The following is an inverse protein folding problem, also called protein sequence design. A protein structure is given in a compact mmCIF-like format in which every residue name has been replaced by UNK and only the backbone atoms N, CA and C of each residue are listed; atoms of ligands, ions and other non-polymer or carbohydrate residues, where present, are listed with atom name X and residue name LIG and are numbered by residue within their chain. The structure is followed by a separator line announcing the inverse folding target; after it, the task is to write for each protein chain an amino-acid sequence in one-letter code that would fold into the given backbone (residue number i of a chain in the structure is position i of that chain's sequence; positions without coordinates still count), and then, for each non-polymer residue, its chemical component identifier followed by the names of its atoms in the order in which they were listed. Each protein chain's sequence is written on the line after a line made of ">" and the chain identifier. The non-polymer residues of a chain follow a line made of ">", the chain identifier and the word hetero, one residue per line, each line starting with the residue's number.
data_IF_788200840479
#
_entry.id   IF_788200840479
#
_cell.length_a   1.000
_cell.length_b   1.000
_cell.length_c   1.000
_cell.angle_alpha   90.00
_cell.angle_beta   90.00
_cell.angle_gamma   90.00
#
_symmetry.space_group_name_H-M   'P 1'
#
loop_
_entity.id
_entity.type
_entity.pdbx_description
1 polymer ?
#
# COMPACT_ATOMS: atom_id res chain seq x y z
N UNK A 1 0.25 -26.12 -2.71
CA UNK A 1 0.28 -26.72 -4.24
C UNK A 1 -0.05 -25.97 -5.15
N UNK A 2 -1.55 -25.62 -5.06
CA UNK A 2 -2.46 -24.69 -6.13
C UNK A 2 -1.48 -23.69 -6.58
N UNK A 3 -1.10 -22.69 -5.73
CA UNK A 3 -0.54 -21.52 -5.85
C UNK A 3 0.52 -21.43 -6.73
N UNK A 4 1.67 -22.70 -6.16
CA UNK A 4 2.79 -22.48 -7.47
C UNK A 4 2.66 -22.87 -8.70
N UNK A 5 1.51 -24.02 -8.64
CA UNK A 5 1.43 -24.30 -9.99
C UNK A 5 0.68 -22.56 -11.07
N UNK A 6 -0.26 -21.92 -10.20
CA UNK A 6 -0.64 -20.93 -10.72
C UNK A 6 0.25 -20.01 -11.24
N UNK A 7 1.79 -19.63 -10.50
CA UNK A 7 2.97 -19.10 -10.59
C UNK A 7 3.31 -19.54 -12.21
N UNK A 8 3.65 -21.07 -12.40
CA UNK A 8 4.30 -21.95 -12.81
C UNK A 8 3.50 -21.50 -14.16
N UNK A 9 2.16 -21.74 -14.70
CA UNK A 9 1.58 -21.26 -15.10
C UNK A 9 1.77 -19.15 -16.04
N UNK A 10 1.33 -18.92 -15.15
CA UNK A 10 1.61 -17.59 -15.41
C UNK A 10 3.19 -17.30 -16.01
N UNK A 11 4.06 -17.53 -15.49
CA UNK A 11 5.50 -17.53 -16.46
C UNK A 11 6.08 -18.55 -17.45
N UNK A 12 4.95 -19.81 -17.52
CA UNK A 12 5.42 -20.06 -19.31
C UNK A 12 5.29 -20.12 -20.12
N UNK A 13 4.67 -18.18 -20.58
CA UNK A 13 4.60 -17.65 -21.71
C UNK A 13 5.95 -16.29 -21.66
N UNK A 14 6.98 -16.49 -20.65
CA UNK A 14 7.86 -15.10 -20.43
C UNK A 14 6.88 -13.89 -20.51
N UNK A 15 6.11 -13.48 -19.67
CA UNK A 15 5.53 -12.40 -19.72
C UNK A 15 6.99 -11.08 -19.14
N UNK A 16 6.38 -9.85 -19.94
CA UNK A 16 7.29 -8.71 -19.12
C UNK A 16 6.08 -8.52 -17.72
N UNK A 17 5.38 -8.43 -17.43
CA UNK A 17 4.55 -8.63 -15.90
C UNK A 17 3.80 -9.45 -15.78
N UNK A 18 3.83 -9.55 -14.60
CA UNK A 18 2.95 -10.21 -13.75
C UNK A 18 2.06 -9.54 -12.63
N UNK A 19 0.38 -9.75 -13.09
CA UNK A 19 -0.02 -9.06 -12.05
C UNK A 19 -0.88 -10.44 -10.69
N UNK A 20 -0.63 -9.93 -9.27
CA UNK A 20 -0.41 -10.69 -8.35
C UNK A 20 -1.76 -10.42 -7.44
N UNK A 21 -3.05 -10.73 -7.56
CA UNK A 21 -3.82 -10.14 -6.61
C UNK A 21 -4.44 -11.05 -5.23
N UNK A 22 -3.72 -10.49 -4.60
CA UNK A 22 -3.66 -11.50 -2.94
C UNK A 22 -3.37 -12.35 -3.06
N UNK A 23 -2.24 -13.49 -3.01
CA UNK A 23 -1.55 -14.54 -3.82
C UNK A 23 -1.45 -15.23 -2.85
N UNK A 24 -1.32 -14.60 -1.17
CA UNK A 24 -0.86 -15.43 -0.24
C UNK A 24 -1.93 -15.67 0.73
N UNK A 25 -3.20 -15.26 0.18
CA UNK A 25 -4.49 -15.26 1.11
C UNK A 25 -4.51 -16.89 1.87
N UNK A 26 -5.27 -16.89 2.73
CA UNK A 26 -5.25 -18.54 3.43
C UNK A 26 -3.85 -19.04 3.48
N UNK A 27 -2.60 -18.96 3.74
CA UNK A 27 -1.67 -19.29 3.81
C UNK A 27 -0.85 -18.39 5.38
N UNK A 28 -0.34 -19.00 6.16
CA UNK A 28 0.37 -19.42 7.05
C UNK A 28 2.08 -18.14 7.18
N UNK A 29 2.19 -16.90 7.68
CA UNK A 29 2.74 -16.29 7.55
C UNK A 29 4.59 -16.70 7.13
N UNK A 30 4.93 -18.18 7.35
CA UNK A 30 6.00 -18.68 6.88
C UNK A 30 5.90 -18.73 5.59
N UNK A 31 5.10 -19.93 5.26
CA UNK A 31 5.07 -20.28 3.15
C UNK A 31 4.58 -18.93 2.90
N UNK A 32 4.17 -17.83 3.65
CA UNK A 32 3.96 -16.94 2.58
C UNK A 32 5.26 -16.00 1.95
N UNK A 33 6.14 -16.60 3.04
CA UNK A 33 7.34 -15.87 2.97
C UNK A 33 8.28 -15.99 1.97
N UNK A 34 8.28 -17.56 1.96
CA UNK A 34 8.51 -18.69 1.04
C UNK A 34 8.11 -18.34 -0.21
N UNK A 35 7.19 -18.37 -0.27
CA UNK A 35 6.39 -18.09 -1.78
C UNK A 35 7.03 -16.98 -2.70
N UNK A 36 7.25 -15.53 -1.50
CA UNK A 36 7.32 -14.27 -2.05
C UNK A 36 9.15 -14.27 -2.08
N UNK A 37 9.87 -15.09 -1.47
CA UNK A 37 11.08 -15.41 -1.53
C UNK A 37 11.65 -16.03 -3.24
N UNK A 38 10.93 -16.69 -3.06
CA UNK A 38 11.27 -17.63 -4.73
C UNK A 38 10.76 -16.70 -5.72
N UNK A 39 9.47 -16.37 -5.68
CA UNK A 39 8.92 -15.42 -6.81
C UNK A 39 9.63 -13.95 -6.89
N UNK A 40 10.65 -13.63 -5.93
CA UNK A 40 11.81 -12.34 -6.41
C UNK A 40 12.81 -12.94 -6.85
N UNK A 41 13.22 -14.43 -6.46
CA UNK A 41 14.28 -14.67 -7.44
C UNK A 41 13.88 -14.89 -8.67
N UNK A 42 13.03 -15.43 -8.99
CA UNK A 42 12.63 -15.22 -10.73
C UNK A 42 12.41 -14.46 -10.93
N UNK A 43 11.78 -13.44 -10.47
CA UNK A 43 11.78 -11.95 -11.07
C UNK A 43 13.58 -11.20 -11.27
N UNK A 44 14.66 -11.61 -10.36
CA UNK A 44 15.71 -11.26 -10.95
C UNK A 44 16.35 -12.07 -12.32
N UNK A 45 15.47 -13.12 -12.06
CA UNK A 45 15.99 -14.29 -13.10
C UNK A 45 16.06 -14.24 -14.56
N UNK A 46 14.39 -14.20 -14.39
CA UNK A 46 13.89 -13.83 -15.74
C UNK A 46 13.98 -12.33 -16.52
N UNK A 47 13.77 -11.19 -15.16
CA UNK A 47 13.58 -9.72 -15.60
C UNK A 47 11.85 -9.13 -15.90
N UNK A 48 11.29 -9.88 -15.35
CA UNK A 48 9.48 -9.40 -15.59
C UNK A 48 9.53 -8.50 -14.12
N UNK A 49 8.61 -7.65 -14.49
CA UNK A 49 8.26 -6.97 -13.63
C UNK A 49 6.69 -7.50 -12.80
N UNK A 50 6.35 -7.14 -11.24
CA UNK A 50 5.46 -7.52 -10.66
C UNK A 50 4.39 -6.34 -9.84
N UNK A 51 3.18 -6.41 -10.44
CA UNK A 51 2.29 -5.56 -9.34
C UNK A 51 1.48 -6.83 -8.52
N UNK A 52 1.97 -6.24 -7.25
CA UNK A 52 1.23 -7.04 -6.41
C UNK A 52 0.23 -6.35 -5.86
N UNK A 53 -0.80 -6.58 -5.55
CA UNK A 53 -2.02 -6.43 -4.64
C UNK A 53 -2.26 -6.98 -3.34
N UNK A 54 -2.22 -6.75 -2.37
CA UNK A 54 -2.51 -7.19 -0.30
C UNK A 54 -2.87 -5.70 0.65
N UNK A 55 -3.21 -6.50 1.01
CA UNK A 55 -3.39 -5.78 2.55
C UNK A 55 -2.42 -5.88 3.54
N UNK A 56 -1.60 -6.38 3.09
CA UNK A 56 -0.56 -7.02 4.38
C UNK A 56 0.57 -6.20 3.77
N UNK A 57 0.71 -5.02 4.45
CA UNK A 57 1.50 -3.66 4.37
C UNK A 57 3.25 -3.93 4.92
N UNK A 58 3.45 -5.22 5.64
CA UNK A 58 4.65 -5.60 6.37
C UNK A 58 5.25 -5.86 5.62
N UNK A 59 4.86 -7.25 4.38
CA UNK A 59 5.13 -8.16 4.04
C UNK A 59 5.68 -7.06 2.74
N UNK A 60 4.78 -6.10 1.75
CA UNK A 60 5.28 -5.38 0.66
C UNK A 60 6.36 -4.55 1.14
N UNK A 61 6.68 -3.83 2.32
CA UNK A 61 8.17 -3.31 2.63
C UNK A 61 9.32 -4.10 2.38
N UNK A 62 9.12 -5.22 2.76
CA UNK A 62 10.49 -6.22 2.51
C UNK A 62 10.57 -6.14 1.14
N UNK A 63 9.34 -6.77 -0.25
CA UNK A 63 9.73 -7.32 -1.45
C UNK A 63 9.43 -6.83 -2.26
N UNK A 64 9.08 -4.92 -2.15
CA UNK A 64 8.70 -4.26 -3.40
C UNK A 64 9.54 -3.61 -3.10
N UNK A 65 10.09 -2.54 -4.50
CA UNK A 65 10.75 -1.13 -4.37
C UNK A 65 9.87 -0.14 -4.07
N UNK A 66 9.06 -0.54 -4.28
CA UNK A 66 7.38 0.95 -4.79
C UNK A 66 6.57 0.09 -4.13
N UNK A 67 5.41 1.36 -3.18
CA UNK A 67 4.28 0.80 -2.73
C UNK A 67 3.27 2.07 -3.12
N UNK A 68 1.97 1.52 -3.77
CA UNK A 68 1.07 2.31 -3.14
C UNK A 68 -0.66 2.56 -2.27
N UNK A 69 -0.42 2.95 -1.82
CA UNK A 69 -1.43 3.20 -0.92
C UNK A 69 -2.71 3.10 -1.42
N UNK A 70 -4.08 2.48 -1.30
CA UNK A 70 -5.33 2.76 -1.61
C UNK A 70 -6.29 2.85 -0.39
N UNK A 71 -7.16 4.13 -0.41
CA UNK A 71 -8.43 4.42 0.33
C UNK A 71 -9.33 4.51 -0.36
N UNK A 72 -10.45 3.93 0.03
CA UNK A 72 -12.13 3.67 -0.54
C UNK A 72 -12.20 4.20 -2.00
N UNK A 73 -11.15 3.02 -2.76
CA UNK A 73 -11.05 3.18 -4.40
C UNK A 73 -9.98 4.07 -5.02
N UNK A 74 -9.07 5.22 -3.91
CA UNK A 74 -8.68 6.03 -4.79
C UNK A 74 -7.01 5.54 -3.97
N UNK A 75 -6.17 5.85 -5.30
CA UNK A 75 -4.78 5.92 -4.96
C UNK A 75 -4.50 7.58 -4.09
N UNK A 76 -3.67 6.93 -3.00
CA UNK A 76 -3.26 7.84 -1.94
C UNK A 76 -2.02 8.32 -1.97
N UNK A 77 -1.27 8.06 -1.80
CA UNK A 77 0.31 8.05 -1.48
C UNK A 77 1.23 6.68 -2.70
N UNK A 78 1.92 7.13 -3.39
CA UNK A 78 2.91 6.10 -3.85
C UNK A 78 4.36 6.69 -3.15
N UNK A 79 5.18 5.83 -3.07
CA UNK A 79 6.77 6.30 -2.57
C UNK A 79 7.36 4.98 -2.55
N UNK A 80 9.16 5.16 -2.60
CA UNK A 80 9.57 4.11 -2.23
C UNK A 80 9.29 3.34 -0.78
N UNK A 81 8.85 1.98 -1.08
CA UNK A 81 8.64 0.74 0.18
C UNK A 81 9.18 1.64 1.54
N UNK A 82 10.98 1.34 1.14
CA UNK A 82 11.65 1.62 2.27
C UNK A 82 11.32 3.15 3.27
N UNK A 83 10.76 4.22 2.53
CA UNK A 83 10.11 5.77 2.89
C UNK A 83 8.70 5.49 3.20
N UNK A 84 7.85 5.29 2.57
CA UNK A 84 6.35 4.90 2.83
C UNK A 84 6.11 4.68 4.04
N UNK A 85 6.94 4.09 5.08
CA UNK A 85 6.36 4.18 6.25
C UNK A 85 7.17 5.02 7.67
N UNK A 86 8.28 5.13 6.96
CA UNK A 86 9.64 6.19 7.84
C UNK A 86 8.82 7.97 7.87
N UNK A 87 8.20 8.26 6.31
CA UNK A 87 8.17 9.48 6.29
C UNK A 87 6.71 9.45 5.66
N UNK A 88 5.98 8.92 5.87
CA UNK A 88 4.52 9.10 5.18
C UNK A 88 3.63 10.62 5.09
N UNK A 89 3.08 10.34 3.78
CA UNK A 89 2.39 11.97 3.82
C UNK A 89 0.98 12.21 4.17
N UNK A 90 0.48 10.86 3.37
CA UNK A 90 -1.32 10.80 4.06
C UNK A 90 -1.60 10.65 5.33
N UNK A 91 -2.43 11.35 5.75
CA UNK A 91 -2.31 10.74 7.18
C UNK A 91 -3.48 9.53 7.72
N UNK A 92 -3.34 8.90 6.39
CA UNK A 92 -4.05 7.49 6.25
C UNK A 92 -3.28 6.49 6.13
N UNK A 93 -1.74 6.71 5.51
CA UNK A 93 -0.76 5.87 5.49
C UNK A 93 0.40 6.18 6.81
N UNK A 94 -0.03 7.36 7.79
CA UNK A 94 0.57 7.67 8.75
C UNK A 94 0.25 6.85 9.92
N UNK A 95 -1.13 6.58 9.72
CA UNK A 95 -2.12 5.57 10.82
C UNK A 95 -2.04 4.26 9.97
N UNK A 96 -1.64 4.05 8.98
CA UNK A 96 -1.13 2.45 9.04
C UNK A 96 0.03 1.93 9.39
N UNK A 97 1.13 2.58 8.99
CA UNK A 97 2.34 2.95 9.56
C UNK A 97 2.35 2.72 11.00
N UNK A 98 2.08 3.15 12.27
CA UNK A 98 1.76 3.77 13.15
C UNK A 98 0.60 1.96 13.88
N UNK A 99 0.02 1.27 13.24
CA UNK A 99 -0.55 0.18 13.31
C UNK A 99 0.53 -0.71 13.34
N UNK A 100 1.71 -0.77 12.91
CA UNK A 100 2.05 -1.98 12.85
C UNK A 100 3.28 -1.75 13.97
N UNK A 101 3.39 -2.88 15.44
CA UNK A 101 4.41 -2.85 16.24
C UNK A 101 5.93 -3.07 15.58
N UNK A 102 6.73 -2.11 15.72
CA UNK A 102 8.20 -2.00 15.99
C UNK A 102 8.66 -3.72 16.16
N UNK A 103 9.69 -4.09 15.13
CA UNK A 103 10.00 -5.15 15.23
C UNK A 103 11.18 -6.15 16.56
N UNK A 104 11.34 -4.46 16.76
CA UNK A 104 12.33 -3.89 17.65
C UNK A 104 11.78 -2.80 19.00
N UNK A 105 12.14 -3.17 20.41
CA UNK A 105 11.57 -1.70 21.23
C UNK A 105 10.35 -2.29 21.97
N UNK A 106 10.04 -1.21 23.22
CA UNK A 106 9.33 -1.15 23.93
C UNK A 106 7.80 -1.45 23.41
N UNK A 107 6.92 -2.30 23.63
CA UNK A 107 5.53 -2.77 23.24
C UNK A 107 4.70 -1.46 23.54
N UNK A 108 4.63 -0.47 22.06
CA UNK A 108 3.78 0.45 22.38
C UNK A 108 2.45 0.05 21.89
N UNK A 109 1.21 0.92 22.59
CA UNK A 109 -0.06 0.54 22.66
C UNK A 109 -0.41 1.12 20.97
N UNK A 110 -0.54 0.25 20.05
CA UNK A 110 -1.25 0.01 18.97
C UNK A 110 -2.50 1.01 19.08
N UNK A 111 -2.50 2.37 18.29
CA UNK A 111 -3.82 2.75 18.00
C UNK A 111 -3.94 3.14 16.09
N UNK A 112 -4.66 2.15 16.21
CA UNK A 112 -6.02 1.71 15.03
C UNK A 112 -6.31 3.09 14.57
N UNK A 113 -6.55 2.85 13.08
CA UNK A 113 -7.13 4.43 12.63
C UNK A 113 -8.47 4.65 13.28
N UNK A 114 -8.93 5.55 13.44
CA UNK A 114 -10.17 6.05 14.24
C UNK A 114 -11.46 6.22 13.66
N UNK A 115 -12.89 6.25 13.75
CA UNK A 115 -14.14 6.36 12.87
C UNK A 115 -14.06 4.95 11.64
N UNK A 116 -15.31 4.65 11.00
CA UNK A 116 -15.68 3.70 10.32
C UNK A 116 -15.08 4.09 9.08
N UNK A 117 -14.92 3.02 8.02
CA UNK A 117 -14.89 3.13 6.46
C UNK A 117 -15.42 3.69 5.86
N UNK A 118 -15.24 4.69 4.47
CA UNK A 118 -16.48 5.33 4.21
C UNK A 118 -17.28 4.59 3.71
N UNK A 119 -18.65 4.84 3.72
CA UNK A 119 -19.12 4.38 2.87
C UNK A 119 -18.83 4.59 1.72
N UNK A 120 -18.93 3.44 0.58
CA UNK A 120 -18.73 3.55 -1.00
C UNK A 120 -20.01 4.35 -2.23
N UNK A 121 -21.38 4.30 -0.86
CA UNK A 121 -22.45 4.49 -1.92
C UNK A 121 -22.89 5.94 -2.14
N UNK A 122 -21.95 6.63 -0.33
CA UNK A 122 -21.77 8.21 -0.23
C UNK A 122 -20.45 8.57 -0.31
N UNK A 123 -20.00 9.13 -1.58
CA UNK A 123 -18.36 9.56 -2.03
C UNK A 123 -18.49 10.99 -1.77
N UNK A 124 -18.08 11.63 -0.39
CA UNK A 124 -17.72 13.03 -0.52
C UNK A 124 -16.54 13.59 -1.92
N UNK A 125 -17.84 14.65 -2.32
CA UNK A 125 -17.20 15.91 -3.00
C UNK A 125 -15.53 15.93 -2.68
N UNK A 126 -15.27 16.18 -1.26
CA UNK A 126 -13.63 16.28 -0.89
C UNK A 126 -12.27 14.75 -0.89
N UNK A 127 -11.62 15.11 0.02
CA UNK A 127 -10.67 13.83 0.20
C UNK A 127 -12.01 13.08 1.02
N UNK A 128 -11.73 11.51 0.31
CA UNK A 128 -12.49 10.72 0.88
C UNK A 128 -12.18 10.10 2.19
N UNK A 129 -11.10 10.53 2.37
CA UNK A 129 -10.64 10.40 4.12
C UNK A 129 -10.82 11.31 5.30
N UNK A 130 -11.56 12.22 4.88
CA UNK A 130 -11.87 13.57 5.52
C UNK A 130 -12.63 13.38 6.81
N UNK A 131 -13.52 12.67 6.96
CA UNK A 131 -14.27 11.79 8.10
C UNK A 131 -13.13 11.50 9.10
N UNK A 132 -12.29 10.67 9.05
CA UNK A 132 -11.30 10.07 9.54
C UNK A 132 -10.01 10.94 10.01
N UNK A 133 -9.81 11.53 9.02
CA UNK A 133 -8.77 12.67 9.25
C UNK A 133 -8.48 13.53 10.50
N UNK A 134 -7.63 13.31 11.72
CA UNK A 134 -7.49 14.18 12.34
C UNK A 134 -6.57 15.46 12.12
N UNK A 135 -6.56 15.74 10.96
CA UNK A 135 -5.45 16.90 10.26
C UNK A 135 -6.20 17.51 9.01
N UNK A 136 -7.61 17.48 9.06
CA UNK A 136 -8.58 17.97 8.24
C UNK A 136 -8.45 19.56 7.99
N UNK A 137 -8.86 20.04 6.86
CA UNK A 137 -8.88 21.66 6.81
C UNK A 137 -10.09 21.34 5.87
N UNK A 138 -10.43 22.98 5.29
CA UNK A 138 -11.78 23.19 4.56
C UNK A 138 -11.28 22.67 3.70
N UNK A 139 -10.78 23.39 2.50
CA UNK A 139 -10.10 22.47 1.26
C UNK A 139 -10.28 20.97 1.23
N UNK A 140 -10.23 20.05 2.22
CA UNK A 140 -10.35 18.42 2.53
C UNK A 140 -12.15 18.59 2.11
N UNK A 141 -12.88 19.39 2.30
CA UNK A 141 -14.28 19.11 1.97
C UNK A 141 -14.90 19.36 0.55
N UNK A 142 -14.19 20.11 0.05
CA UNK A 142 -14.98 20.68 -1.04
C UNK A 142 -13.93 20.60 -2.38
N UNK A 143 -13.10 20.47 -2.39
CA UNK A 143 -11.86 20.31 -3.15
C UNK A 143 -11.51 18.59 -3.28
N UNK A 144 -11.13 18.08 -4.90
CA UNK A 144 -11.47 16.95 -4.89
C UNK A 144 -9.59 17.10 -5.09
N UNK A 145 -9.28 15.87 -4.45
CA UNK A 145 -7.59 15.68 -4.18
C UNK A 145 -7.41 15.14 -6.01
N UNK A 146 -6.04 15.15 -6.20
CA UNK A 146 -5.33 14.71 -7.40
C UNK A 146 -4.29 13.82 -7.19
N UNK A 147 -3.92 12.95 -7.49
CA UNK A 147 -2.13 12.84 -7.22
C UNK A 147 -1.15 13.28 -7.34
N UNK A 148 -0.37 13.76 -6.68
CA UNK A 148 0.32 15.17 -6.98
C UNK A 148 1.75 14.32 -6.73
N UNK A 149 2.71 15.03 -7.49
CA UNK A 149 4.06 14.34 -6.92
C UNK A 149 4.49 15.91 -6.26
N UNK A 150 5.24 15.18 -5.53
CA UNK A 150 5.70 16.03 -4.13
C UNK A 150 7.55 16.47 -3.75
N UNK A 151 7.92 14.78 -4.73
CA UNK A 151 9.16 14.42 -4.16
C UNK A 151 9.48 13.87 -5.29
N UNK A 152 10.79 13.78 -5.82
CA UNK A 152 11.17 12.93 -6.84
C UNK A 152 10.93 11.04 -6.14
N UNK A 153 9.93 10.71 -7.46
CA UNK A 153 9.35 9.33 -6.64
C UNK A 153 8.49 9.30 -5.77
N UNK A 154 8.17 9.79 -5.20
CA UNK A 154 6.86 10.17 -3.98
C UNK A 154 5.82 11.21 -4.96
N UNK A 155 4.35 10.80 -4.55
CA UNK A 155 3.36 11.24 -4.90
C UNK A 155 2.08 11.32 -3.60
N UNK A 156 1.83 11.98 -3.60
CA UNK A 156 0.91 12.05 -2.87
C UNK A 156 -0.70 13.31 -2.92
N UNK A 157 -1.93 12.47 -2.58
CA UNK A 157 -3.09 13.48 -2.79
C UNK A 157 -3.30 14.19 -1.76
N UNK A 158 -3.06 13.82 -0.86
CA UNK A 158 -2.95 14.87 0.46
C UNK A 158 -3.16 16.81 0.24
N UNK A 159 -4.12 17.33 0.78
CA UNK A 159 -4.14 18.35 0.97
C UNK A 159 -2.72 19.23 1.66
N UNK A 160 -2.62 18.43 2.65
CA UNK A 160 -1.57 19.25 3.64
C UNK A 160 -0.36 19.70 2.58
N UNK A 161 0.22 18.91 1.46
CA UNK A 161 1.67 19.07 0.61
C UNK A 161 1.16 19.42 -0.33
N UNK A 162 -0.16 19.37 -1.19
CA UNK A 162 -0.41 19.52 -2.48
C UNK A 162 -0.84 21.26 -2.58
N UNK A 163 -1.09 21.92 -1.34
CA UNK A 163 -2.13 23.29 -1.74
C UNK A 163 -0.40 24.17 -1.63
N UNK A 164 0.91 24.14 -2.04
CA UNK A 164 1.46 24.71 -1.59
C UNK A 164 1.81 25.95 -2.98
#
# INVERSE_FOLDING_TARGET
>A
MRQRLVIAIALALNPKMIIMDEPTTALDVVVQREILQKIYALKEEFGFSILFITHDLSLMVEFTDRIGIMYAGQLIEVAPSKEILKTPYHPYTEGLASSFPPLTGPKTHLKGIPGNPLNLLEIPQGCRFQARCGKTKESCFSVANTLTQIEPNRFTNCHLFTGK
#
